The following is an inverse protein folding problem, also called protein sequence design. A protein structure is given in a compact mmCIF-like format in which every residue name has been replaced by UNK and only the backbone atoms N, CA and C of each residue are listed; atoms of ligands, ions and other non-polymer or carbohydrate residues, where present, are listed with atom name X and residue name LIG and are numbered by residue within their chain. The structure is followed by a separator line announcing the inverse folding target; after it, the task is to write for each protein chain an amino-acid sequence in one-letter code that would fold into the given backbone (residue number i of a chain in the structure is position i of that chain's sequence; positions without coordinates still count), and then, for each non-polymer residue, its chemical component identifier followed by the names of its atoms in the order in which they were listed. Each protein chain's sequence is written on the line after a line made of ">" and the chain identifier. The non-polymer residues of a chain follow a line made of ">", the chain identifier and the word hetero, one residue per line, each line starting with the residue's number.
data_IF_603507584957
#
_entry.id   IF_603507584957
#
_cell.length_a   1.000
_cell.length_b   1.000
_cell.length_c   1.000
_cell.angle_alpha   90.00
_cell.angle_beta   90.00
_cell.angle_gamma   90.00
#
_symmetry.space_group_name_H-M   'P 1'
#
loop_
_entity.id
_entity.type
_entity.pdbx_description
1 polymer ?
#
# COMPACT_ATOMS: atom_id res chain seq x y z
N UNK A 1 14.38 -20.82 13.90
CA UNK A 1 13.21 -20.85 13.70
C UNK A 1 12.59 -22.54 12.26
N UNK A 2 12.20 -23.30 12.91
CA UNK A 2 11.89 -24.18 12.43
C UNK A 2 11.01 -23.54 10.67
N UNK A 3 11.65 -24.39 9.64
CA UNK A 3 11.13 -24.33 8.62
C UNK A 3 11.07 -25.18 7.40
N UNK A 4 10.34 -26.02 7.27
CA UNK A 4 10.25 -26.51 5.84
C UNK A 4 9.80 -25.98 4.63
N UNK A 5 10.94 -26.25 3.51
CA UNK A 5 11.01 -24.37 2.50
C UNK A 5 9.74 -24.99 1.79
N UNK A 6 8.48 -24.06 1.52
CA UNK A 6 7.64 -24.20 0.91
C UNK A 6 8.20 -24.30 -0.75
N UNK A 7 7.63 -24.59 -1.80
CA UNK A 7 7.79 -24.25 -3.27
C UNK A 7 7.19 -22.37 -3.37
N UNK A 8 7.64 -22.29 -4.47
CA UNK A 8 7.55 -20.82 -4.98
C UNK A 8 5.81 -21.22 -6.26
N UNK A 9 5.75 -19.85 -6.40
CA UNK A 9 5.01 -19.39 -7.53
C UNK A 9 5.50 -18.03 -8.31
N UNK A 10 5.91 -18.11 -9.17
CA UNK A 10 6.60 -16.89 -10.05
C UNK A 10 5.20 -16.26 -10.71
N UNK A 11 5.26 -14.53 -10.40
CA UNK A 11 4.33 -13.91 -10.40
C UNK A 11 5.02 -12.73 -11.41
N UNK A 12 5.22 -12.41 -13.01
CA UNK A 12 6.23 -11.67 -13.94
C UNK A 12 5.36 -10.20 -14.17
N UNK A 13 4.88 -9.39 -13.70
CA UNK A 13 4.62 -7.89 -14.99
C UNK A 13 5.39 -7.75 -15.76
N UNK A 14 4.60 -7.31 -17.03
CA UNK A 14 5.75 -7.11 -18.92
C UNK A 14 4.56 -5.82 -18.71
N UNK A 15 5.63 -5.07 -19.68
CA UNK A 15 5.08 -3.69 -20.52
C UNK A 15 4.88 -1.99 -19.64
N UNK A 16 3.89 -1.31 -19.95
CA UNK A 16 3.88 -0.13 -19.03
C UNK A 16 2.16 -0.35 -18.41
N UNK A 17 2.25 0.58 -17.30
CA UNK A 17 1.31 0.49 -16.97
C UNK A 17 0.44 1.53 -17.52
N UNK A 18 -0.85 1.58 -17.30
CA UNK A 18 -2.12 2.31 -18.38
C UNK A 18 -2.21 3.76 -17.57
N UNK A 19 -2.94 4.56 -17.86
CA UNK A 19 -3.26 6.06 -17.89
C UNK A 19 -4.12 5.72 -16.51
N UNK A 20 -4.08 6.27 -15.03
CA UNK A 20 -4.69 6.01 -13.79
C UNK A 20 -5.08 4.85 -13.05
N UNK A 21 -4.02 4.00 -13.63
CA UNK A 21 -3.87 2.77 -12.54
C UNK A 21 -2.74 3.09 -12.31
N UNK A 22 -2.95 2.34 -10.75
CA UNK A 22 -1.94 2.27 -9.80
C UNK A 22 -1.36 1.11 -8.89
N UNK A 23 -0.56 0.95 -8.68
CA UNK A 23 0.03 -0.43 -8.14
C UNK A 23 -1.05 -1.11 -7.39
N UNK A 24 -1.60 -0.89 -6.50
CA UNK A 24 -2.71 -1.52 -5.42
C UNK A 24 -3.77 -1.74 -6.63
N UNK A 25 -4.14 -1.64 -7.92
CA UNK A 25 -4.70 -2.40 -9.19
C UNK A 25 -4.14 -3.30 -9.54
N UNK A 26 -2.46 -3.10 -9.62
CA UNK A 26 -1.39 -4.37 -9.92
C UNK A 26 -1.57 -5.45 -8.80
N UNK A 27 -1.69 -5.47 -7.59
CA UNK A 27 -1.93 -5.73 -6.43
C UNK A 27 -3.28 -6.81 -6.75
N UNK A 28 -4.33 -6.28 -7.21
CA UNK A 28 -5.29 -7.20 -7.16
C UNK A 28 -5.45 -7.57 -8.43
N UNK A 29 -5.16 -7.19 -9.69
CA UNK A 29 -4.60 -7.75 -10.76
C UNK A 29 -4.06 -9.38 -10.71
N UNK A 30 -3.28 -9.86 -9.28
CA UNK A 30 -2.82 -11.07 -9.24
C UNK A 30 -3.80 -11.93 -8.71
N UNK A 31 -5.08 -11.88 -8.25
CA UNK A 31 -6.21 -12.54 -7.82
C UNK A 31 -7.21 -12.48 -9.52
N UNK A 32 -7.21 -11.64 -9.89
CA UNK A 32 -7.99 -11.18 -11.05
C UNK A 32 -7.61 -12.61 -12.00
N UNK A 33 -6.74 -12.28 -12.53
CA UNK A 33 -5.71 -13.20 -13.47
C UNK A 33 -5.55 -14.48 -12.99
N UNK A 34 -5.26 -14.99 -11.44
CA UNK A 34 -5.03 -16.07 -11.17
C UNK A 34 -6.69 -17.07 -11.37
N UNK A 35 -8.08 -15.94 -11.55
CA UNK A 35 -9.28 -16.63 -11.57
C UNK A 35 -9.18 -16.74 -12.96
N UNK A 36 -9.16 -15.78 -13.87
CA UNK A 36 -9.42 -15.73 -14.90
C UNK A 36 -8.51 -17.27 -15.53
N UNK A 37 -7.15 -17.49 -15.64
CA UNK A 37 -6.47 -18.78 -15.51
C UNK A 37 -6.77 -20.06 -14.75
N UNK A 38 -8.06 -19.80 -13.82
CA UNK A 38 -8.83 -21.17 -13.13
C UNK A 38 -7.63 -21.63 -12.14
N UNK A 39 -6.43 -21.21 -11.35
CA UNK A 39 -5.51 -21.13 -10.81
C UNK A 39 -6.08 -20.93 -9.38
N UNK A 40 -7.33 -19.45 -9.18
CA UNK A 40 -8.01 -18.87 -8.27
C UNK A 40 -9.25 -19.62 -7.95
N UNK A 41 -10.14 -19.89 -7.49
CA UNK A 41 -11.47 -20.04 -7.14
C UNK A 41 -12.01 -19.23 -5.80
N UNK A 42 -13.01 -18.21 -5.94
CA UNK A 42 -13.93 -17.69 -5.06
C UNK A 42 -14.95 -18.83 -4.23
N UNK A 43 -15.19 -19.71 -4.85
CA UNK A 43 -16.09 -20.57 -3.91
C UNK A 43 -14.88 -21.37 -2.65
N UNK A 44 -15.58 -21.47 -1.52
CA UNK A 44 -14.93 -21.78 -0.08
C UNK A 44 -14.81 -23.38 -0.30
N UNK A 45 -15.97 -23.85 -1.44
CA UNK A 45 -16.12 -25.23 -0.76
C UNK A 45 -15.14 -26.25 -2.02
N UNK A 46 -14.18 -26.22 -1.81
CA UNK A 46 -12.95 -27.21 -2.39
C UNK A 46 -12.21 -26.26 -3.24
N UNK A 47 -11.93 -24.98 -2.44
CA UNK A 47 -11.14 -23.96 -3.14
C UNK A 47 -10.10 -24.14 -3.76
N UNK A 48 -9.42 -23.68 -4.79
CA UNK A 48 -8.27 -23.67 -5.68
C UNK A 48 -7.65 -22.70 -5.24
N UNK A 49 -5.99 -22.46 -4.76
CA UNK A 49 -5.64 -21.47 -4.52
C UNK A 49 -4.22 -21.48 -5.05
N UNK A 50 -3.64 -21.55 -6.06
CA UNK A 50 -2.16 -22.34 -6.28
C UNK A 50 -1.39 -21.28 -5.39
N UNK A 51 -1.69 -20.16 -4.88
CA UNK A 51 -0.36 -19.59 -3.96
C UNK A 51 -0.72 -19.81 -2.23
N UNK A 52 -1.50 -20.61 -1.73
CA UNK A 52 -1.82 -21.29 -0.80
C UNK A 52 -0.80 -22.06 -0.23
N UNK A 53 0.05 -21.62 1.04
CA UNK A 53 1.57 -22.17 1.46
C UNK A 53 2.49 -22.00 0.92
N UNK A 54 2.69 -21.22 -0.15
CA UNK A 54 3.79 -21.37 -1.27
C UNK A 54 4.39 -20.29 -0.94
N UNK A 55 5.67 -19.66 -1.54
CA UNK A 55 6.44 -18.84 -1.34
C UNK A 55 5.53 -18.02 -3.06
N UNK A 56 5.09 -16.54 -2.95
CA UNK A 56 5.13 -15.79 -3.71
C UNK A 56 5.97 -15.08 -4.34
N UNK A 57 6.83 -14.76 -5.32
CA UNK A 57 7.95 -14.56 -6.27
C UNK A 57 7.51 -13.48 -7.20
N UNK A 58 7.80 -12.14 -7.07
CA UNK A 58 7.22 -11.03 -8.22
C UNK A 58 8.35 -10.27 -8.97
N UNK A 59 8.51 -10.23 -10.00
CA UNK A 59 9.21 -9.76 -11.06
C UNK A 59 8.64 -8.82 -11.89
N UNK A 60 9.33 -8.10 -12.78
CA UNK A 60 9.22 -7.07 -13.91
C UNK A 60 8.80 -5.57 -13.31
N UNK A 61 9.33 -4.79 -12.03
CA UNK A 61 8.78 -3.78 -11.45
C UNK A 61 10.03 -3.39 -10.67
N UNK A 62 10.94 -3.73 -11.60
CA UNK A 62 12.37 -3.21 -10.41
C UNK A 62 12.83 -1.86 -9.80
N UNK A 63 12.49 -1.32 -10.40
CA UNK A 63 12.53 0.16 -10.15
C UNK A 63 11.33 1.51 -9.06
N UNK A 64 10.51 0.29 -8.96
CA UNK A 64 9.42 1.01 -7.45
C UNK A 64 10.52 1.00 -6.30
N UNK A 65 9.72 1.83 -5.38
CA UNK A 65 10.35 2.82 -4.26
C UNK A 65 10.39 1.50 -3.42
N UNK A 66 10.94 1.23 -1.95
CA UNK A 66 10.64 0.05 -1.33
C UNK A 66 9.29 0.15 -0.76
N UNK A 67 8.69 1.51 -0.15
CA UNK A 67 7.35 1.52 0.36
C UNK A 67 6.03 1.17 -0.89
N UNK A 68 6.58 1.21 -2.08
CA UNK A 68 5.89 0.67 -3.31
C UNK A 68 5.89 -0.99 -3.69
N UNK A 69 6.96 -1.75 -3.45
CA UNK A 69 7.24 -2.86 -3.32
C UNK A 69 6.37 -3.59 -2.30
N UNK A 70 5.99 -2.83 -0.99
CA UNK A 70 5.30 -3.41 -0.17
C UNK A 70 4.38 -3.52 -0.31
N UNK A 71 3.60 -2.62 -1.18
CA UNK A 71 1.97 -2.74 -1.49
C UNK A 71 1.95 -4.78 -1.95
N UNK A 72 3.06 -4.78 -2.83
CA UNK A 72 2.57 -5.93 -3.42
C UNK A 72 2.73 -7.36 -2.25
N UNK A 73 4.18 -7.14 -1.91
CA UNK A 73 4.32 -8.11 -0.68
C UNK A 73 3.21 -8.61 0.83
N UNK A 74 2.87 -7.41 0.93
CA UNK A 74 1.71 -7.30 2.33
C UNK A 74 0.34 -7.65 1.66
N UNK A 75 0.42 -7.78 0.29
CA UNK A 75 -1.03 -8.42 0.03
C UNK A 75 -1.00 -9.91 -0.19
N UNK A 76 0.36 -10.34 0.00
CA UNK A 76 0.49 -11.75 -0.06
C UNK A 76 -0.22 -12.36 1.19
N UNK A 77 0.01 -12.20 1.95
CA UNK A 77 -0.96 -12.83 3.30
C UNK A 77 -2.12 -12.80 2.62
N UNK A 78 -3.12 -12.10 1.75
CA UNK A 78 -4.22 -12.47 1.76
C UNK A 78 -4.19 -13.81 0.48
N UNK A 79 -3.59 -13.56 -0.07
CA UNK A 79 -3.13 -14.89 -0.89
C UNK A 79 -2.80 -16.22 -0.24
N UNK A 80 -2.92 -16.00 0.96
CA UNK A 80 -2.59 -17.62 2.12
C UNK A 80 -1.05 -17.53 1.33
N UNK A 81 -0.27 -16.97 0.70
CA UNK A 81 1.19 -17.17 0.85
C UNK A 81 1.76 -17.74 1.94
N UNK A 82 2.74 -18.55 2.27
CA UNK A 82 3.83 -18.41 3.83
C UNK A 82 4.64 -17.49 3.38
N UNK A 83 5.19 -16.46 2.41
CA UNK A 83 5.87 -15.50 2.32
C UNK A 83 6.33 -14.89 1.08
N UNK A 84 6.50 -13.98 0.40
CA UNK A 84 7.18 -13.34 -0.41
C UNK A 84 8.06 -12.79 -0.56
N UNK A 85 8.26 -12.49 -2.16
CA UNK A 85 9.86 -11.63 -2.61
C UNK A 85 9.35 -10.83 -3.46
N UNK A 86 10.16 -9.85 -3.73
CA UNK A 86 10.13 -9.20 -5.16
C UNK A 86 11.36 -8.45 -5.36
N UNK A 87 11.84 -8.43 -6.73
CA UNK A 87 12.77 -8.81 -7.45
C UNK A 87 13.02 -7.02 -7.72
N UNK A 88 14.08 -6.15 -7.34
CA UNK A 88 14.57 -4.86 -7.09
C UNK A 88 15.85 -4.56 -7.39
N UNK A 89 16.08 -3.69 -8.35
CA UNK A 89 17.23 -2.90 -8.64
C UNK A 89 17.61 -2.34 -7.33
N UNK A 90 19.21 -2.14 -6.96
CA UNK A 90 19.94 -1.45 -5.66
C UNK A 90 19.35 0.09 -5.83
N UNK A 91 19.21 0.84 -6.60
CA UNK A 91 18.94 2.31 -6.16
C UNK A 91 17.53 2.45 -5.34
N UNK A 92 16.72 1.94 -5.48
CA UNK A 92 15.60 2.33 -4.41
C UNK A 92 15.83 1.18 -3.20
N UNK A 93 16.72 1.32 -2.74
CA UNK A 93 17.20 -0.10 -1.56
C UNK A 93 18.59 1.16 -0.77
N UNK A 94 18.91 1.58 -1.99
CA UNK A 94 20.32 2.43 -1.49
C UNK A 94 19.25 3.75 -0.64
N UNK A 95 18.57 4.35 -1.56
CA UNK A 95 17.64 5.32 -1.33
C UNK A 95 17.40 5.41 0.07
N UNK A 96 16.57 4.26 0.20
CA UNK A 96 15.64 3.89 0.97
C UNK A 96 16.75 3.60 2.51
N UNK A 97 17.40 3.06 2.56
CA UNK A 97 18.26 2.65 3.35
C UNK A 97 19.35 3.93 4.14
N UNK A 98 19.61 4.91 3.07
CA UNK A 98 20.25 6.24 3.81
C UNK A 98 19.14 7.24 4.83
N UNK A 99 18.16 6.52 4.12
CA UNK A 99 17.29 7.58 4.99
C UNK A 99 16.82 6.90 6.38
N UNK A 100 16.84 5.54 6.18
CA UNK A 100 16.55 4.75 7.26
C UNK A 100 17.73 4.97 8.60
N UNK A 101 19.17 5.33 7.84
CA UNK A 101 20.06 5.77 9.11
C UNK A 101 19.95 6.56 9.54
N UNK A 102 19.32 7.99 8.65
CA UNK A 102 19.10 8.81 9.44
C UNK A 102 17.66 8.47 10.56
N UNK A 103 16.62 8.24 10.24
CA UNK A 103 15.75 7.73 11.10
C UNK A 103 15.55 6.69 12.50
N UNK A 104 16.82 6.31 12.26
CA UNK A 104 16.94 5.44 13.19
C UNK A 104 18.03 6.01 14.03
N UNK A 105 19.34 6.90 13.82
CA UNK A 105 19.91 7.55 14.49
C UNK A 105 18.93 8.85 14.89
N UNK A 106 17.74 9.45 14.58
CA UNK A 106 17.07 10.17 15.30
C UNK A 106 16.09 10.21 16.22
N UNK A 107 15.91 8.03 16.28
CA UNK A 107 14.98 7.75 17.18
C UNK A 107 16.27 7.31 18.65
N UNK A 108 17.17 6.72 18.35
CA UNK A 108 18.09 7.28 19.76
C UNK A 108 18.23 8.59 20.20
N UNK A 109 18.04 9.75 19.12
CA UNK A 109 18.46 11.16 19.80
C UNK A 109 17.23 11.62 20.83
N UNK A 110 16.00 10.70 20.15
CA UNK A 110 14.41 10.80 20.94
C UNK A 110 14.60 10.23 21.84
N UNK A 111 15.24 8.87 22.18
CA UNK A 111 15.53 8.47 23.51
C UNK A 111 15.01 6.73 23.23
N UNK A 112 14.56 6.47 22.28
CA UNK A 112 13.98 4.75 21.85
C UNK A 112 14.39 4.17 22.82
N UNK A 113 14.06 2.60 23.12
CA UNK A 113 14.59 1.93 24.14
C UNK A 113 15.59 1.16 23.27
N UNK A 114 16.34 0.23 24.43
CA UNK A 114 17.73 -0.34 23.31
C UNK A 114 18.19 0.43 22.08
N UNK A 115 18.91 1.18 22.41
CA UNK A 115 20.28 2.00 22.05
C UNK A 115 21.03 0.93 21.11
N UNK A 116 21.57 0.28 22.23
CA UNK A 116 22.50 -0.50 21.37
C UNK A 116 22.04 -1.57 20.27
N UNK A 117 20.82 -1.93 20.07
CA UNK A 117 20.52 -2.78 19.23
C UNK A 117 19.89 -1.80 18.14
N UNK A 118 19.63 -0.92 18.16
CA UNK A 118 19.86 0.79 16.79
C UNK A 118 21.00 0.68 16.07
N UNK A 119 21.58 0.92 17.23
CA UNK A 119 23.46 1.36 16.80
C UNK A 119 23.94 -0.12 15.48
N UNK A 120 23.84 -1.28 16.18
CA UNK A 120 23.87 -2.65 15.52
C UNK A 120 23.16 -2.22 14.02
N UNK A 121 22.05 -1.90 14.65
CA UNK A 121 21.53 -2.27 12.97
C UNK A 121 22.16 -0.97 11.58
N UNK A 122 22.15 0.17 12.34
CA UNK A 122 22.92 1.32 11.66
C UNK A 122 24.08 0.81 10.97
N UNK A 123 25.03 0.10 11.83
CA UNK A 123 26.27 -0.24 11.33
C UNK A 123 26.30 -1.56 10.53
N UNK A 124 24.80 -2.23 10.77
CA UNK A 124 24.58 -3.06 9.56
C UNK A 124 24.26 -2.41 7.91
N UNK A 125 23.38 -1.28 8.24
CA UNK A 125 22.87 -0.61 6.81
C UNK A 125 24.37 -0.08 6.46
N UNK A 126 25.01 0.58 7.44
CA UNK A 126 26.32 1.16 6.36
C UNK A 126 26.99 0.35 5.52
N UNK A 127 27.54 -0.62 6.39
CA UNK A 127 28.03 -1.69 5.42
C UNK A 127 27.59 -2.15 4.55
N UNK A 128 26.55 -2.60 4.54
CA UNK A 128 25.73 -2.92 2.97
C UNK A 128 26.04 -2.24 2.00
N UNK A 129 25.44 -0.53 2.58
CA UNK A 129 25.75 0.63 1.36
C UNK A 129 27.08 0.90 1.32
N UNK A 130 28.03 0.37 1.40
CA UNK A 130 29.81 0.48 1.06
C UNK A 130 29.64 -0.73 0.35
N UNK A 131 29.27 -1.90 0.12
CA UNK A 131 29.54 -2.84 -1.00
C UNK A 131 27.95 -3.45 -1.29
N UNK A 132 27.01 -3.24 -2.26
CA UNK A 132 25.54 -2.78 -2.14
C UNK A 132 25.74 -4.39 -3.05
N UNK A 133 25.52 -5.42 -2.21
CA UNK A 133 25.21 -6.92 -3.94
C UNK A 133 23.95 -7.05 -3.04
N UNK A 134 23.54 -7.50 -3.77
CA UNK A 134 21.96 -8.29 -3.83
C UNK A 134 21.79 -9.82 -4.83
N UNK A 135 21.19 -10.49 -3.84
CA UNK A 135 21.23 -11.62 -4.65
C UNK A 135 20.17 -11.53 -5.91
N UNK A 136 20.17 -12.62 -6.71
CA UNK A 136 19.33 -13.11 -8.20
C UNK A 136 18.75 -13.96 -8.40
N UNK A 137 17.90 -14.53 -8.68
CA UNK A 137 17.28 -15.79 -9.23
C UNK A 137 17.97 -16.18 -10.71
N UNK A 138 18.64 -17.71 -9.72
CA UNK A 138 19.28 -18.44 -11.55
C UNK A 138 18.09 -18.50 -12.67
N UNK A 139 19.11 -18.35 -13.90
CA UNK A 139 18.20 -18.53 -14.81
C UNK A 139 17.45 -19.65 -15.52
N UNK A 140 17.43 -20.77 -14.69
CA UNK A 140 16.71 -22.09 -14.25
C UNK A 140 16.54 -22.54 -12.99
N UNK A 141 16.12 -21.38 -12.43
CA UNK A 141 15.07 -21.62 -11.04
C UNK A 141 13.53 -22.27 -11.45
N UNK A 142 13.21 -23.17 -10.92
CA UNK A 142 12.37 -24.08 -10.86
C UNK A 142 10.92 -23.51 -10.39
N UNK A 143 9.89 -23.34 -11.01
CA UNK A 143 8.54 -22.92 -9.91
C UNK A 143 7.24 -23.78 -10.27
N UNK A 144 6.87 -23.91 -9.22
CA UNK A 144 5.49 -24.54 -9.23
C UNK A 144 4.16 -23.92 -10.48
N UNK A 145 3.91 -22.45 -10.47
CA UNK A 145 3.36 -22.20 -11.42
C UNK A 145 4.13 -20.86 -11.85
N UNK A 146 4.07 -20.21 -12.62
CA UNK A 146 4.49 -19.21 -13.41
C UNK A 146 3.06 -18.06 -13.78
N UNK A 147 2.87 -16.96 -13.91
CA UNK A 147 1.92 -16.02 -13.63
C UNK A 147 2.31 -14.75 -14.48
N UNK A 148 2.43 -14.97 -15.75
CA UNK A 148 2.42 -13.74 -16.36
C UNK A 148 1.27 -12.50 -16.88
N UNK A 149 1.74 -11.44 -16.46
CA UNK A 149 0.61 -10.47 -16.27
C UNK A 149 0.75 -9.37 -17.33
N UNK A 150 0.28 -8.94 -18.24
CA UNK A 150 0.26 -7.81 -19.13
C UNK A 150 0.37 -6.29 -19.18
N UNK A 151 0.39 -5.51 -18.27
CA UNK A 151 0.21 -4.21 -17.62
C UNK A 151 -0.41 -3.68 -19.32
N UNK A 152 -0.57 -3.79 -19.96
CA UNK A 152 -1.53 -3.36 -21.67
C UNK A 152 -2.49 -3.64 -21.08
N UNK A 153 -3.09 -4.71 -20.74
CA UNK A 153 -4.13 -5.20 -20.51
C UNK A 153 -4.90 -5.19 -18.99
N UNK A 154 -4.06 -4.28 -18.52
CA UNK A 154 -4.99 -3.42 -17.39
C UNK A 154 -5.55 -2.13 -17.29
N UNK A 155 -6.76 -1.98 -18.19
CA UNK A 155 -7.55 -0.56 -18.43
C UNK A 155 -8.53 0.04 -17.54
N UNK A 156 -9.00 -0.44 -16.69
CA UNK A 156 -9.41 0.16 -15.33
C UNK A 156 -9.31 -0.22 -14.35
N UNK A 157 -9.23 0.24 -13.11
CA UNK A 157 -9.29 -0.25 -11.69
C UNK A 157 -9.78 -1.27 -11.33
N UNK A 158 -9.39 -2.10 -10.57
CA UNK A 158 -9.69 -3.49 -10.47
C UNK A 158 -10.07 -3.48 -8.59
N UNK A 159 -11.01 -3.87 -8.11
CA UNK A 159 -11.12 -3.55 -6.65
C UNK A 159 -11.66 -5.51 -6.20
N UNK A 160 -11.54 -5.47 -4.91
CA UNK A 160 -12.00 -6.62 -4.45
C UNK A 160 -13.48 -6.37 -3.84
N UNK A 161 -14.45 -6.97 -4.34
CA UNK A 161 -16.10 -6.80 -3.84
C UNK A 161 -16.03 -7.61 -2.71
N UNK A 162 -17.59 -7.13 -2.31
CA UNK A 162 -17.40 -7.54 -0.59
C UNK A 162 -17.41 -8.74 0.34
N UNK A 163 -16.44 -9.02 1.32
CA UNK A 163 -16.33 -9.81 2.06
C UNK A 163 -15.63 -11.08 1.81
N UNK A 164 -15.07 -11.08 0.44
CA UNK A 164 -14.22 -11.89 -0.06
C UNK A 164 -12.70 -11.28 -0.52
N UNK A 165 -11.47 -11.25 0.03
CA UNK A 165 -9.83 -10.28 -0.72
C UNK A 165 -9.82 -10.96 -1.72
N UNK A 166 -10.13 -12.83 -2.70
CA UNK A 166 -10.07 -13.31 -3.48
C UNK A 166 -10.77 -13.06 -4.55
N UNK A 167 -12.35 -12.19 -4.55
CA UNK A 167 -12.97 -11.69 -5.39
C UNK A 167 -12.88 -10.45 -6.06
N UNK A 168 -11.64 -10.54 -6.61
CA UNK A 168 -11.03 -9.24 -7.47
C UNK A 168 -11.88 -9.21 -8.76
N UNK A 169 -12.72 -8.04 -9.00
CA UNK A 169 -13.51 -7.47 -10.40
C UNK A 169 -13.06 -6.53 -10.90
N UNK A 170 -13.19 -5.56 -11.94
CA UNK A 170 -13.07 -4.46 -12.83
C UNK A 170 -13.92 -3.70 -12.17
N UNK A 171 -13.57 -2.34 -12.38
CA UNK A 171 -14.62 -1.53 -11.70
C UNK A 171 -15.73 -1.59 -12.51
N UNK A 172 -15.68 -1.61 -13.68
CA UNK A 172 -17.03 -1.45 -14.45
C UNK A 172 -18.10 -2.64 -14.19
N UNK A 173 -17.41 -3.82 -13.45
CA UNK A 173 -18.31 -4.64 -12.99
C UNK A 173 -18.97 -4.25 -11.40
N UNK A 174 -18.71 -3.45 -11.05
CA UNK A 174 -19.30 -3.29 -9.54
C UNK A 174 -19.50 -1.43 -9.23
N UNK A 175 -19.56 -1.17 -10.41
CA UNK A 175 -19.92 0.63 -10.85
C UNK A 175 -21.07 1.28 -10.68
N UNK A 176 -21.34 2.51 -9.46
CA UNK A 176 -22.79 2.22 -9.70
C UNK A 176 -23.24 2.29 -8.22
N UNK A 177 -22.41 1.36 -7.36
CA UNK A 177 -22.84 0.90 -6.11
C UNK A 177 -22.80 2.55 -4.98
N UNK A 178 -23.50 2.54 -3.99
CA UNK A 178 -23.66 3.52 -3.22
C UNK A 178 -22.66 3.22 -2.35
N UNK A 179 -21.43 4.04 -2.03
CA UNK A 179 -20.94 4.23 -0.73
C UNK A 179 -21.43 5.45 0.71
N UNK A 180 -21.52 4.47 1.85
CA UNK A 180 -21.97 5.45 2.65
C UNK A 180 -20.68 5.62 3.51
N UNK A 181 -19.39 4.93 3.70
CA UNK A 181 -18.34 5.30 4.24
C UNK A 181 -16.93 5.11 3.48
N UNK A 182 -15.86 5.73 3.88
CA UNK A 182 -14.67 5.50 3.32
C UNK A 182 -13.07 5.55 4.25
N UNK A 183 -12.50 4.89 3.78
CA UNK A 183 -11.00 4.23 4.78
C UNK A 183 -9.90 4.79 4.11
N UNK A 184 -9.12 5.46 4.15
CA UNK A 184 -7.57 5.72 3.46
C UNK A 184 -6.64 6.11 4.72
N UNK A 185 -6.24 4.83 5.18
CA UNK A 185 -4.62 4.64 5.37
C UNK A 185 -5.13 3.59 6.45
N UNK A 186 -3.97 2.44 5.93
CA UNK A 186 -3.68 1.10 6.21
C UNK A 186 -2.41 0.86 6.08
N UNK A 187 -1.18 0.23 6.93
CA UNK A 187 0.41 -0.16 6.69
C UNK A 187 0.06 -0.41 4.81
N UNK A 188 -0.84 -0.53 4.08
CA UNK A 188 -1.34 -0.38 2.37
C UNK A 188 -0.91 0.93 1.64
N UNK A 189 -0.73 2.11 2.90
CA UNK A 189 -0.51 3.08 2.43
C UNK A 189 0.38 4.29 2.75
N UNK A 190 1.09 4.65 1.71
CA UNK A 190 2.65 5.75 1.65
C UNK A 190 2.15 6.81 1.74
N UNK A 191 2.41 8.26 2.36
CA UNK A 191 2.42 9.52 1.94
C UNK A 191 1.95 9.91 0.53
N UNK A 192 2.16 9.28 -0.46
CA UNK A 192 2.18 9.88 -1.42
C UNK A 192 0.20 9.80 -1.89
N UNK A 193 -0.06 8.67 -1.18
CA UNK A 193 -1.64 8.86 -1.49
C UNK A 193 -2.45 9.56 -1.02
N UNK A 194 -1.86 10.11 0.42
CA UNK A 194 -2.47 11.13 1.29
C UNK A 194 -2.60 12.78 0.45
N UNK A 195 -1.67 12.68 0.03
CA UNK A 195 -1.44 14.03 -1.35
C UNK A 195 -2.45 14.14 -2.46
N UNK A 196 -2.27 12.70 -2.90
CA UNK A 196 -3.27 12.49 -4.16
C UNK A 196 -4.51 12.55 -4.12
N UNK A 197 -5.55 11.69 -2.64
CA UNK A 197 -6.39 12.07 -2.21
C UNK A 197 -7.00 13.43 -1.77
N UNK A 198 -5.67 14.01 -1.02
CA UNK A 198 -6.12 15.73 -0.60
C UNK A 198 -5.93 16.62 -1.90
N UNK A 199 -5.39 16.12 -2.70
CA UNK A 199 -5.30 16.81 -4.17
C UNK A 199 -7.00 16.74 -4.95
N UNK A 200 -7.29 15.80 -4.70
CA UNK A 200 -9.04 15.25 -5.05
C UNK A 200 -9.49 15.89 -4.74
N UNK A 201 -9.44 15.95 -3.47
CA UNK A 201 -10.43 16.89 -2.33
C UNK A 201 -10.45 18.43 -2.18
N UNK A 202 -9.25 18.91 -2.53
CA UNK A 202 -9.26 20.43 -2.59
C UNK A 202 -9.27 21.04 -4.05
N UNK A 203 -9.91 20.04 -5.00
CA UNK A 203 -10.41 20.24 -6.36
C UNK A 203 -11.46 20.44 -6.02
N UNK A 204 -12.14 19.82 -5.54
CA UNK A 204 -13.74 19.72 -5.23
C UNK A 204 -14.44 19.99 -3.98
N UNK A 205 -14.49 21.69 -3.34
CA UNK A 205 -14.40 22.26 -2.17
C UNK A 205 -16.44 21.92 -2.11
N UNK A 206 -16.51 21.57 -0.79
CA UNK A 206 -17.62 21.23 -0.16
C UNK A 206 -17.38 20.04 0.91
N UNK A 207 -18.62 20.07 1.44
CA UNK A 207 -18.42 18.47 2.76
C UNK A 207 -19.06 17.53 1.62
N UNK A 208 -17.96 16.33 1.99
CA UNK A 208 -18.23 14.95 1.32
C UNK A 208 -19.68 14.78 1.52
N UNK A 209 -20.61 13.75 0.37
CA UNK A 209 -21.84 13.03 0.94
C UNK A 209 -20.96 11.95 1.25
N UNK A 210 -20.16 10.97 1.84
CA UNK A 210 -19.64 9.82 2.34
C UNK A 210 -19.06 10.96 3.79
N UNK A 211 -18.75 9.35 4.73
CA UNK A 211 -17.82 9.92 6.11
C UNK A 211 -16.56 9.33 5.18
N UNK A 212 -15.67 10.23 5.12
CA UNK A 212 -14.17 10.03 5.12
C UNK A 212 -13.65 9.96 6.25
N UNK A 213 -12.87 8.50 6.31
CA UNK A 213 -11.92 8.68 7.77
C UNK A 213 -10.55 8.28 7.11
N UNK A 214 -9.24 9.34 7.62
CA UNK A 214 -7.86 9.20 6.94
C UNK A 214 -7.48 9.16 8.25
N UNK A 215 -6.18 8.14 7.96
CA UNK A 215 -5.19 7.36 9.12
C UNK A 215 -3.95 7.43 8.34
N UNK A 216 -3.40 8.17 8.46
CA UNK A 216 -1.73 8.17 8.57
C UNK A 216 -0.82 7.00 8.89
N UNK A 217 0.10 6.09 8.50
CA UNK A 217 0.20 5.19 8.77
C UNK A 217 1.23 5.44 9.92
N UNK A 218 2.26 6.38 9.73
CA UNK A 218 3.04 7.00 11.10
C UNK A 218 2.98 8.23 11.65
N UNK A 219 3.46 8.67 12.84
CA UNK A 219 3.54 10.36 13.08
C UNK A 219 4.24 11.13 11.98
N UNK A 220 4.91 10.30 11.68
CA UNK A 220 5.94 11.20 10.84
C UNK A 220 5.47 11.59 9.41
N UNK A 221 4.66 10.70 8.71
CA UNK A 221 3.39 11.04 7.68
C UNK A 221 2.47 12.29 8.29
N UNK A 222 2.04 12.04 9.23
CA UNK A 222 1.40 12.95 10.19
C UNK A 222 1.73 14.65 9.85
N UNK A 223 2.97 14.21 10.61
CA UNK A 223 3.60 15.71 10.49
C UNK A 223 4.16 15.97 9.42
N UNK A 224 4.11 15.59 8.19
CA UNK A 224 4.85 15.93 7.17
C UNK A 224 3.52 16.52 5.99
N UNK A 225 2.31 15.32 6.08
CA UNK A 225 1.11 15.90 5.84
C UNK A 225 0.74 17.59 6.15
N UNK A 226 0.69 17.90 7.79
CA UNK A 226 0.09 18.86 8.33
C UNK A 226 1.55 20.20 8.10
N UNK A 227 2.63 20.04 7.90
CA UNK A 227 3.48 20.76 7.27
C UNK A 227 3.00 21.40 6.02
N UNK A 228 2.88 20.37 4.85
CA UNK A 228 2.36 20.57 3.60
C UNK A 228 0.90 21.27 3.32
N UNK A 229 0.22 21.25 4.44
CA UNK A 229 -1.17 21.93 4.64
C UNK A 229 -2.51 20.79 4.45
N UNK A 230 -2.19 19.58 4.12
CA UNK A 230 -3.29 18.69 3.67
C UNK A 230 -4.05 18.29 4.82
N UNK A 231 -3.81 18.42 6.12
CA UNK A 231 -4.65 18.30 7.08
C UNK A 231 -6.01 19.50 6.72
N UNK A 232 -5.29 20.97 6.40
CA UNK A 232 -6.93 21.82 6.37
C UNK A 232 -7.37 21.33 5.10
N UNK A 233 -7.24 20.30 3.59
CA UNK A 233 -7.92 20.22 3.13
C UNK A 233 -8.95 18.55 3.58
N UNK A 234 -8.56 18.19 4.25
CA UNK A 234 -9.04 17.06 4.90
C UNK A 234 -10.04 17.35 6.20
N UNK A 235 -9.62 18.43 6.61
CA UNK A 235 -10.66 19.12 7.91
C UNK A 235 -12.03 20.24 7.15
N UNK A 236 -11.36 20.50 5.57
CA UNK A 236 -12.65 21.32 5.18
C UNK A 236 -13.53 20.49 4.24
N UNK A 237 -13.19 19.35 3.93
CA UNK A 237 -13.83 18.44 3.82
C UNK A 237 -15.08 17.59 4.13
N UNK A 238 -14.78 17.95 5.43
CA UNK A 238 -15.55 17.63 6.91
C UNK A 238 -14.59 15.62 7.11
N UNK A 239 -13.71 15.55 6.23
CA UNK A 239 -12.94 14.26 6.54
C UNK A 239 -12.76 13.99 8.38
N UNK A 240 -12.26 12.67 9.28
CA UNK A 240 -12.47 12.44 10.27
C UNK A 240 -10.90 12.17 10.17
N UNK A 241 -10.08 12.89 10.79
CA UNK A 241 -8.78 12.26 10.49
C UNK A 241 -8.64 11.08 12.14
N UNK A 242 -7.87 9.96 11.90
CA UNK A 242 -7.62 9.79 13.01
C UNK A 242 -5.91 9.44 13.50
N UNK A 243 -5.73 9.24 14.79
CA UNK A 243 -4.36 9.00 15.12
C UNK A 243 -3.88 7.81 14.09
N UNK A 244 -1.75 8.08 14.24
CA UNK A 244 -1.36 7.04 13.42
C UNK A 244 -1.62 6.10 14.13
N UNK A 245 -1.66 5.01 13.20
CA UNK A 245 -1.88 3.63 13.50
C UNK A 245 -2.83 2.91 12.52
N UNK A 246 -3.52 1.40 12.78
CA UNK A 246 -3.75 0.71 12.36
C UNK A 246 -5.58 1.65 12.07
N UNK A 247 -6.17 1.54 13.10
CA UNK A 247 -7.49 2.43 12.89
C UNK A 247 -8.30 1.56 12.35
N UNK A 248 -9.58 1.79 11.47
CA UNK A 248 -10.46 0.80 11.43
C UNK A 248 -10.11 -0.57 10.36
N UNK A 249 -8.95 -0.75 9.96
CA UNK A 249 -8.14 -2.18 9.28
C UNK A 249 -8.33 -3.40 10.59
N UNK A 250 -8.39 -3.07 11.64
CA UNK A 250 -9.00 -4.06 12.74
C UNK A 250 -9.55 -4.14 13.16
N UNK A 251 -10.72 -2.88 13.23
CA UNK A 251 -12.02 -2.91 13.61
C UNK A 251 -12.19 -3.46 15.39
N UNK A 252 -10.91 -3.09 16.09
CA UNK A 252 -11.18 -3.62 17.07
C UNK A 252 -11.33 -2.71 18.32
N UNK A 253 -11.41 -1.07 17.79
CA UNK A 253 -11.70 -0.11 18.03
C UNK A 253 -12.82 0.98 17.61
N UNK A 254 -12.51 1.69 16.89
CA UNK A 254 -13.60 2.37 16.04
C UNK A 254 -13.59 1.41 14.90
N UNK A 255 -15.24 1.37 14.68
CA UNK A 255 -16.06 0.67 13.52
C UNK A 255 -16.42 1.79 12.98
N UNK A 256 -16.76 1.29 11.53
CA UNK A 256 -18.19 2.08 10.46
C UNK A 256 -19.18 1.63 10.97
N UNK A 257 -20.23 2.32 10.64
CA UNK A 257 -21.68 1.64 10.55
C UNK A 257 -22.58 0.97 10.63
N UNK A 258 -23.14 0.32 11.58
CA UNK A 258 -23.39 -1.14 10.85
C UNK A 258 -24.72 -1.32 9.42
N UNK A 259 -24.28 -2.46 9.14
CA UNK A 259 -24.64 -2.33 7.60
C UNK A 259 -23.75 -1.22 6.39
N UNK A 260 -23.14 -0.21 6.80
CA UNK A 260 -22.23 1.11 5.43
C UNK A 260 -21.48 -0.05 4.87
N UNK A 261 -21.81 0.26 3.55
CA UNK A 261 -21.47 -0.02 2.51
C UNK A 261 -19.85 0.75 2.27
N UNK A 262 -18.79 0.54 2.32
CA UNK A 262 -17.65 0.78 2.65
C UNK A 262 -16.50 0.79 1.50
N UNK A 263 -15.75 1.67 1.00
CA UNK A 263 -14.32 1.60 0.19
C UNK A 263 -13.44 1.59 1.24
N UNK A 264 -12.21 0.58 1.35
CA UNK A 264 -11.27 0.63 2.09
C UNK A 264 -9.85 0.45 1.51
N UNK A 265 -9.02 1.39 1.79
CA UNK A 265 -7.35 0.46 1.13
C UNK A 265 -6.69 0.10 2.14
N UNK A 266 -7.75 -0.83 3.35
CA UNK A 266 -7.03 -1.86 3.72
C UNK A 266 -7.10 -2.98 3.25
N UNK A 267 -6.43 -3.66 4.07
CA UNK A 267 -5.44 -5.24 3.62
C UNK A 267 -7.06 -6.02 3.33
N UNK A 268 -8.02 -5.86 4.63
CA UNK A 268 -8.68 -7.38 4.68
C UNK A 268 -10.16 -6.73 4.65
N UNK A 269 -11.49 -7.50 4.04
CA UNK A 269 -12.65 -6.88 3.78
C UNK A 269 -13.70 -7.79 4.59
N UNK A 270 -12.75 -8.84 4.93
CA UNK A 270 -13.96 -10.22 5.46
C UNK A 270 -15.16 -9.86 6.38
N UNK A 271 -16.21 -10.85 6.37
CA UNK A 271 -17.55 -10.42 7.04
C UNK A 271 -17.52 -9.86 8.17
N UNK A 272 -17.59 -8.86 8.63
CA UNK A 272 -17.42 -7.98 10.15
C UNK A 272 -15.95 -7.28 10.91
N UNK A 273 -15.27 -7.52 9.34
CA UNK A 273 -13.91 -6.87 9.65
C UNK A 273 -14.05 -5.56 10.23
N UNK A 274 -15.02 -4.59 9.33
CA UNK A 274 -14.57 -2.98 9.47
C UNK A 274 -16.07 -2.50 10.32
N UNK A 275 -16.99 -3.55 10.67
CA UNK A 275 -17.95 -3.13 11.03
C UNK A 275 -19.07 -4.13 11.23
N UNK A 276 -20.41 -4.01 11.57
CA UNK A 276 -21.26 -5.34 11.86
C UNK A 276 -22.16 -5.41 10.53
N UNK A 277 -22.13 -6.12 9.98
CA UNK A 277 -22.86 -6.08 8.19
C UNK A 277 -22.33 -5.58 7.28
N UNK A 278 -21.55 -4.63 7.44
CA UNK A 278 -20.75 -4.39 6.19
C UNK A 278 -20.42 -4.85 5.10
N UNK A 279 -20.98 -3.76 3.88
CA UNK A 279 -20.17 -4.41 2.89
C UNK A 279 -18.87 -3.53 2.57
N UNK A 280 -17.55 -4.56 2.08
CA UNK A 280 -16.35 -3.51 2.51
C UNK A 280 -15.67 -3.48 0.87
N UNK A 281 -15.72 -3.36 0.07
CA UNK A 281 -14.71 -2.70 -1.23
C UNK A 281 -13.11 -2.45 -0.68
N UNK A 282 -12.27 -3.34 -1.10
CA UNK A 282 -10.71 -2.82 -1.26
C UNK A 282 -10.31 -2.38 -2.72
N UNK A 283 -9.64 -0.94 -2.12
CA UNK A 283 -9.12 -0.39 -3.61
C UNK A 283 -8.15 0.73 -3.61
N UNK A 284 -7.64 1.09 -4.71
CA UNK A 284 -6.67 2.00 -4.16
C UNK A 284 -6.86 3.57 -3.71
N UNK A 285 -6.33 4.29 -3.12
CA UNK A 285 -6.95 6.08 -2.63
C UNK A 285 -7.19 6.18 -3.30
N UNK A 286 -6.21 6.91 -4.72
CA UNK A 286 -7.24 7.47 -5.63
C UNK A 286 -8.59 7.26 -6.00
N UNK A 287 -8.68 6.27 -6.18
CA UNK A 287 -10.36 5.18 -6.60
C UNK A 287 -10.76 5.87 -5.13
N UNK A 288 -10.64 5.39 -3.76
CA UNK A 288 -11.38 5.48 -2.38
C UNK A 288 -11.84 7.34 -2.47
N UNK A 289 -10.94 7.92 -3.40
CA UNK A 289 -10.74 9.31 -2.74
C UNK A 289 -12.14 10.27 -3.58
N UNK A 290 -12.05 9.57 -4.95
CA UNK A 290 -13.32 10.11 -6.40
C UNK A 290 -14.75 9.22 -5.62
N UNK A 291 -14.78 7.91 -4.98
CA UNK A 291 -15.63 7.40 -4.53
C UNK A 291 -16.34 8.28 -3.47
N UNK A 292 -15.27 8.99 -2.41
CA UNK A 292 -15.72 9.79 -1.12
C UNK A 292 -16.34 10.92 -1.72
N UNK A 293 -16.02 11.55 -2.96
CA UNK A 293 -16.51 12.97 -3.43
C UNK A 293 -17.55 12.58 -4.08
N UNK A 294 -17.98 11.58 -4.69
CA UNK A 294 -19.42 11.29 -5.60
C UNK A 294 -20.68 10.35 -5.00
N UNK A 295 -19.79 9.95 -3.65
CA UNK A 295 -20.76 8.86 -2.48
C UNK A 295 -21.25 7.44 -3.50
N UNK A 296 -20.74 7.15 -4.38
CA UNK A 296 -21.29 6.14 -5.30
C UNK A 296 -19.75 5.50 -5.61
N UNK A 297 -19.36 4.14 -6.09
CA UNK A 297 -18.21 3.65 -6.94
C UNK A 297 -18.87 4.00 -9.04
N UNK A 298 -17.36 5.28 -8.99
CA UNK A 298 -17.60 6.22 -10.47
C UNK A 298 -17.55 4.85 -11.69
N UNK A 299 -17.79 5.36 -12.85
CA UNK A 299 -17.47 4.59 -13.75
C UNK A 299 -16.14 4.75 -14.34
N UNK A 300 -15.11 4.01 -15.11
CA UNK A 300 -13.91 4.11 -15.45
C UNK A 300 -13.96 5.74 -16.01
N UNK A 301 -14.69 5.75 -17.06
CA UNK A 301 -14.78 7.26 -17.45
C UNK A 301 -14.64 8.31 -16.40
N UNK A 302 -15.44 8.30 -15.85
CA UNK A 302 -15.50 9.39 -14.55
C UNK A 302 -14.44 9.42 -13.43
N UNK A 303 -13.90 8.10 -13.06
CA UNK A 303 -12.25 8.10 -12.86
C UNK A 303 -11.45 8.58 -12.98
N UNK A 304 -11.17 8.13 -14.44
CA UNK A 304 -10.01 8.79 -15.30
C UNK A 304 -10.27 10.02 -15.25
N UNK A 305 -11.28 11.08 -15.56
CA UNK A 305 -11.27 12.29 -15.10
C UNK A 305 -11.28 12.95 -14.13
N UNK A 306 -11.18 12.37 -12.91
CA UNK A 306 -10.81 13.20 -11.78
C UNK A 306 -9.54 12.74 -11.69
N UNK A 307 -9.27 11.65 -12.07
CA UNK A 307 -7.59 11.26 -11.64
C UNK A 307 -6.33 12.20 -12.73
N UNK A 308 -6.65 11.85 -13.79
CA UNK A 308 -5.91 13.24 -14.96
C UNK A 308 -5.16 14.44 -14.20
N UNK A 309 -6.26 14.94 -13.27
CA UNK A 309 -5.68 16.34 -12.48
C UNK A 309 -4.65 15.92 -11.89
N UNK A 310 -4.85 14.56 -10.99
CA UNK A 310 -3.68 14.54 -10.13
C UNK A 310 -2.32 14.30 -10.77
N UNK A 311 -2.15 13.62 -12.04
CA UNK A 311 -1.78 13.51 -12.88
C UNK A 311 -0.69 14.08 -13.40
N UNK A 312 -0.86 15.42 -13.45
CA UNK A 312 -0.64 16.64 -14.06
C UNK A 312 0.75 17.06 -12.75
N UNK A 313 0.79 16.55 -11.86
CA UNK A 313 1.15 16.93 -10.96
C UNK A 313 1.92 15.70 -10.17
N UNK A 314 2.07 14.64 -10.58
CA UNK A 314 2.38 13.22 -10.38
C UNK A 314 3.68 13.33 -9.49
N UNK A 315 4.36 13.85 -9.78
CA UNK A 315 6.23 14.06 -9.60
C UNK A 315 5.90 14.80 -7.84
N UNK A 316 5.20 15.40 -8.22
CA UNK A 316 4.98 16.62 -6.52
C UNK A 316 4.35 15.60 -5.56
N UNK A 317 3.14 14.45 -6.31
CA UNK A 317 2.01 13.95 -5.17
C UNK A 317 2.85 13.21 -4.75
N UNK A 318 3.56 11.92 -5.46
CA UNK A 318 4.26 10.53 -5.40
C UNK A 318 5.77 10.60 -4.53
N UNK A 319 6.48 11.95 -3.61
CA UNK A 319 7.37 11.85 -3.20
C UNK A 319 7.70 10.85 -1.56
N UNK A 320 8.71 10.35 -2.06
CA UNK A 320 8.71 9.24 -0.39
C UNK A 320 9.12 10.03 0.62
N UNK A 321 9.24 9.74 1.50
CA UNK A 321 10.04 10.40 2.93
C UNK A 321 11.58 9.91 3.08
N UNK A 322 11.99 10.91 2.52
CA UNK A 322 13.65 10.85 2.71
C UNK A 322 13.53 11.50 3.70
N UNK A 323 14.03 10.83 5.14
CA UNK A 323 14.29 11.46 6.42
C UNK A 323 16.74 12.10 6.40
N UNK A 324 16.64 11.62 5.69
CA UNK A 324 18.11 12.17 5.19
C UNK A 324 17.78 13.82 4.19
N UNK A 325 16.75 14.32 4.32
CA UNK A 325 16.59 15.56 2.86
C UNK A 325 15.92 16.10 4.04
N UNK A 326 15.44 15.96 5.54
CA UNK A 326 14.69 16.71 6.17
C UNK A 326 15.48 17.57 7.48
N UNK A 327 15.65 18.18 7.59
CA UNK A 327 16.36 19.72 8.55
C UNK A 327 16.39 19.12 10.15
N UNK A 328 15.73 18.66 10.54
CA UNK A 328 14.31 18.26 11.28
C UNK A 328 14.81 17.14 11.57
N UNK A 329 15.26 16.20 10.91
CA UNK A 329 15.47 14.72 11.41
C UNK A 329 16.82 14.85 11.65
N UNK A 330 17.77 15.42 10.81
CA UNK A 330 19.36 15.46 10.65
C UNK A 330 20.08 15.89 11.48
N UNK A 331 19.36 17.32 11.45
CA UNK A 331 20.12 17.99 12.70
C UNK A 331 19.96 17.18 14.30
N UNK A 332 18.70 16.33 14.62
CA UNK A 332 19.55 15.94 15.98
C UNK A 332 19.77 14.18 15.68
N UNK A 333 20.06 13.70 14.32
CA UNK A 333 20.69 12.69 14.01
C UNK A 333 22.34 12.49 14.15
N UNK A 334 22.78 14.22 12.98
CA UNK A 334 23.78 14.18 13.75
C UNK A 334 24.61 14.44 14.87
N UNK A 335 24.00 15.38 15.77
CA UNK A 335 24.51 14.77 17.20
C UNK A 335 24.61 13.44 18.19
N UNK A 336 24.71 12.33 17.11
CA UNK A 336 24.51 10.87 17.91
C UNK A 336 25.83 10.28 17.78
N UNK A 337 26.23 10.13 18.92
CA UNK A 337 27.33 9.96 19.19
C UNK A 337 27.43 8.19 19.59
N UNK A 338 27.84 7.54 18.46
CA UNK A 338 27.77 5.38 18.93
C UNK A 338 28.41 4.92 20.26
N UNK A 339 27.67 4.68 20.97
CA UNK A 339 28.52 3.96 22.50
C UNK A 339 29.23 3.34 21.90
N UNK A 340 30.84 3.09 22.93
CA UNK A 340 31.96 2.88 22.50
C UNK A 340 31.55 0.96 23.34
N UNK A 341 32.36 0.58 22.09
CA UNK A 341 32.01 -1.16 23.22
C UNK A 341 33.14 -1.00 24.33
N UNK A 342 32.44 -1.31 25.28
CA UNK A 342 33.25 -1.55 26.51
C UNK A 342 33.18 -3.08 26.82
#
# INVERSE_FOLDING_TARGET
>A
MPLDMPESVLVRFKGKMQPGITLRDLVHAIPLYAIKQGLLTVEKKGKKNIFSGRILEIEGLPDLKVEQAFELTDASAERSAAGCTIKLNKEPIIEYLNSNIVLLKWMIAEGYGDRRTLERRIQGMEKWLANPELLEADADAEYAAVIDIDLADIKEPILCAPNDPDDARPLSAVQGEKIDEVFIGSCMTNIGHFRAAGKLLDAHKGQLPTRLWVAPPTRMDAAQLTEEGYYSVFGKSGARIEIPGCSLCMGNQARVADGATVVSTSTRNFPNRLGTGANVFLASAELAAVAALIGKLPTPEEYQTYVAQVDKTAVDTYRYLNFDQLSQYTEKADGVIFQTAV
#
